data_IF_059073619445
#
_entry.id   IF_059073619445
#
_cell.length_a   1.000
_cell.length_b   1.000
_cell.length_c   1.000
_cell.angle_alpha   90.00
_cell.angle_beta   90.00
_cell.angle_gamma   90.00
#
_symmetry.space_group_name_H-M   'P 1'
#
loop_
_entity.id
_entity.type
_entity.pdbx_description
1 polymer ?
#
# COMPACT_ATOMS: atom_id res chain seq x y z
N UNK A 1 -4.83 -13.97 14.16
CA UNK A 1 -5.58 -14.36 12.95
C UNK A 1 -6.08 -13.41 12.23
N UNK A 2 -5.50 -12.68 11.06
CA UNK A 2 -5.99 -11.55 10.17
C UNK A 2 -7.69 -11.95 9.29
N UNK A 3 -7.92 -11.15 9.70
CA UNK A 3 -9.35 -10.58 9.25
C UNK A 3 -9.25 -9.68 7.93
N UNK A 4 -9.85 -10.04 6.50
CA UNK A 4 -9.96 -9.99 5.38
C UNK A 4 -11.26 -9.03 5.31
N UNK A 5 -11.21 -7.45 4.53
CA UNK A 5 -12.44 -6.83 4.50
C UNK A 5 -12.18 -6.50 2.26
N UNK A 6 -12.92 -6.29 1.86
CA UNK A 6 -13.39 -5.70 0.63
C UNK A 6 -14.52 -4.66 0.70
N UNK A 7 -13.81 -3.33 0.62
CA UNK A 7 -14.93 -2.15 0.57
C UNK A 7 -15.32 -2.36 -0.96
N UNK A 8 -16.42 -1.32 -0.76
CA UNK A 8 -17.65 -0.86 -1.78
C UNK A 8 -16.39 -0.43 -3.42
N UNK A 9 -15.82 0.68 -2.47
CA UNK A 9 -14.14 1.23 -4.10
C UNK A 9 -13.32 -0.38 -4.40
N UNK A 10 -13.43 -1.38 -3.58
CA UNK A 10 -12.52 -2.72 -3.91
C UNK A 10 -11.38 -3.05 -3.65
N UNK A 11 -11.13 -1.74 -2.56
CA UNK A 11 -9.72 -1.80 -2.08
C UNK A 11 -9.93 -3.09 -0.78
N UNK A 12 -8.89 -3.73 -0.94
CA UNK A 12 -8.72 -4.53 0.39
C UNK A 12 -8.13 -4.46 1.35
N UNK A 13 -8.42 -4.77 2.47
CA UNK A 13 -7.78 -4.88 4.21
C UNK A 13 -7.90 -5.79 4.61
N UNK A 14 -6.31 -5.90 4.99
CA UNK A 14 -5.74 -6.83 6.28
C UNK A 14 -5.82 -6.06 7.67
N UNK A 15 -6.73 -6.59 8.57
CA UNK A 15 -6.62 -6.13 10.20
C UNK A 15 -6.04 -7.38 10.78
N UNK A 16 -5.47 -7.14 11.74
CA UNK A 16 -5.09 -8.08 12.50
C UNK A 16 -4.87 -7.06 14.00
N UNK A 17 -6.08 -7.52 15.12
CA UNK A 17 -6.42 -6.74 15.77
C UNK A 17 -5.20 -7.49 17.37
N UNK A 18 -4.44 -6.80 18.25
CA UNK A 18 -3.48 -7.32 19.28
C UNK A 18 -3.74 -6.56 20.45
N UNK A 19 -4.35 -7.47 21.17
CA UNK A 19 -4.75 -6.83 22.42
C UNK A 19 -3.99 -5.90 23.47
N UNK A 20 -2.66 -6.69 22.97
CA UNK A 20 -1.30 -6.47 24.10
C UNK A 20 -0.55 -5.01 23.32
N UNK A 21 -0.84 -4.60 22.32
CA UNK A 21 0.25 -3.42 21.42
C UNK A 21 -0.59 -2.35 21.86
N UNK A 22 0.30 -1.16 22.07
CA UNK A 22 -0.38 -0.05 22.19
C UNK A 22 -0.09 0.76 21.23
N UNK A 23 0.21 0.51 20.01
CA UNK A 23 0.48 1.24 19.02
C UNK A 23 0.12 0.45 17.46
N UNK A 24 -0.10 0.83 16.40
CA UNK A 24 -0.72 0.44 15.03
C UNK A 24 0.43 0.78 14.36
N UNK A 25 0.73 -0.65 13.48
CA UNK A 25 1.03 -0.67 12.30
C UNK A 25 0.30 -0.39 10.52
N UNK A 26 0.42 0.45 9.99
CA UNK A 26 -0.19 0.64 8.44
C UNK A 26 0.72 0.50 7.12
N UNK A 27 0.81 0.01 6.37
CA UNK A 27 1.21 0.19 5.39
C UNK A 27 0.02 0.01 4.52
N UNK A 28 0.24 0.63 3.05
CA UNK A 28 -0.67 1.32 1.85
C UNK A 28 0.14 0.75 0.89
N UNK A 29 0.16 -0.24 0.39
CA UNK A 29 0.68 -1.15 -0.80
C UNK A 29 -0.85 -0.63 -2.24
N UNK A 30 0.60 -0.13 -3.33
CA UNK A 30 -0.14 0.27 -4.30
C UNK A 30 0.18 -0.88 -5.55
N UNK A 31 -0.15 -1.32 -6.68
CA UNK A 31 0.17 -2.36 -7.45
C UNK A 31 0.77 -1.40 -8.94
N UNK A 32 1.95 -0.68 -8.71
CA UNK A 32 2.71 0.18 -8.96
C UNK A 32 4.02 0.42 -8.80
N UNK A 33 4.94 0.53 -10.07
CA UNK A 33 6.29 0.75 -9.71
C UNK A 33 7.26 0.63 -11.18
N UNK A 34 8.31 0.34 -11.34
CA UNK A 34 9.27 1.05 -12.04
C UNK A 34 9.17 -0.61 -13.12
N UNK A 35 8.67 -1.83 -13.10
CA UNK A 35 8.36 -2.49 -13.61
C UNK A 35 7.05 -1.84 -15.05
N UNK A 36 6.58 -0.80 -14.55
CA UNK A 36 4.91 -0.99 -15.66
C UNK A 36 5.64 0.77 -16.39
N UNK A 37 6.63 1.30 -15.93
CA UNK A 37 7.39 2.26 -16.44
C UNK A 37 7.80 2.13 -17.63
N UNK A 38 7.32 3.60 -18.90
CA UNK A 38 7.81 3.21 -20.19
C UNK A 38 9.59 4.23 -20.19
N UNK A 39 10.30 3.72 -20.85
CA UNK A 39 11.70 4.58 -20.64
C UNK A 39 11.78 5.78 -20.20
N UNK A 40 10.50 6.28 -21.17
CA UNK A 40 10.88 8.01 -21.01
C UNK A 40 10.29 8.37 -19.41
N UNK A 41 9.62 7.64 -19.29
CA UNK A 41 9.25 7.99 -17.39
C UNK A 41 10.08 7.21 -16.49
N UNK A 42 10.87 6.58 -16.92
CA UNK A 42 11.70 5.99 -15.58
C UNK A 42 12.32 6.36 -14.58
N UNK A 43 12.07 6.05 -13.40
CA UNK A 43 11.88 6.32 -12.11
C UNK A 43 10.86 7.02 -11.40
N UNK A 44 9.85 7.63 -12.41
CA UNK A 44 8.67 8.18 -11.91
C UNK A 44 7.99 7.77 -10.53
N UNK A 45 7.69 6.52 -10.85
CA UNK A 45 7.48 6.16 -9.12
C UNK A 45 8.04 5.76 -8.09
N UNK A 46 9.16 6.36 -8.05
CA UNK A 46 9.75 5.83 -6.97
C UNK A 46 9.94 7.78 -6.71
N UNK A 47 9.93 8.53 -7.78
CA UNK A 47 10.04 9.88 -7.61
C UNK A 47 8.57 10.60 -6.76
N UNK A 48 7.48 10.10 -7.40
CA UNK A 48 6.06 10.04 -6.75
C UNK A 48 6.22 9.70 -5.49
N UNK A 49 7.12 8.60 -4.90
CA UNK A 49 7.15 7.98 -3.51
C UNK A 49 7.66 9.38 -2.71
N UNK A 50 8.21 10.36 -3.29
CA UNK A 50 9.65 11.15 -2.74
C UNK A 50 8.52 12.64 -2.57
N UNK A 51 7.61 12.72 -3.34
CA UNK A 51 6.90 13.99 -3.58
C UNK A 51 6.47 14.58 -2.22
N UNK A 52 6.09 15.07 -1.75
CA UNK A 52 6.20 15.59 -0.23
C UNK A 52 4.34 15.73 -0.64
#
# INVERSE_FOLDING_TARGET
MYQRSVLDNKLRVLTSTMAHTQSVSMVICVGAGSRYESKEMAGVSHFIEHLP
#
